data_IF_919754405819
#
_entry.id   IF_919754405819
#
_cell.length_a   1.000
_cell.length_b   1.000
_cell.length_c   1.000
_cell.angle_alpha   90.00
_cell.angle_beta   90.00
_cell.angle_gamma   90.00
#
_symmetry.space_group_name_H-M   'P 1'
#
loop_
_entity.id
_entity.type
_entity.pdbx_description
1 polymer ?
#
# COMPACT_ATOMS: atom_id res chain seq x y z
N UNK A 1 -16.44 24.66 -5.61
CA UNK A 1 -15.80 24.30 -6.03
C UNK A 1 -16.26 22.65 -5.99
N UNK A 2 -15.39 21.99 -7.12
CA UNK A 2 -15.76 20.44 -7.48
C UNK A 2 -15.16 19.89 -5.96
N UNK A 3 -15.38 19.19 -5.03
CA UNK A 3 -14.55 18.10 -4.27
C UNK A 3 -13.52 17.61 -4.98
N UNK A 4 -12.36 17.80 -4.70
CA UNK A 4 -10.74 16.66 -4.78
C UNK A 4 -11.79 15.45 -4.83
N UNK A 5 -11.14 14.38 -5.45
CA UNK A 5 -11.05 13.14 -5.15
C UNK A 5 -10.14 13.12 -4.46
N UNK A 6 -10.08 11.42 -3.94
CA UNK A 6 -9.47 11.10 -2.51
C UNK A 6 -8.66 9.93 -2.98
N UNK A 7 -7.16 9.76 -2.65
CA UNK A 7 -6.33 8.75 -2.28
C UNK A 7 -6.58 8.19 -0.93
N UNK A 8 -6.58 6.99 -0.84
CA UNK A 8 -5.91 6.34 0.60
C UNK A 8 -5.09 5.41 1.14
N UNK A 9 -4.24 5.90 1.89
CA UNK A 9 -2.25 5.55 1.92
C UNK A 9 -2.92 4.50 3.21
N UNK A 10 -2.93 3.44 3.25
CA UNK A 10 -3.13 2.60 4.32
C UNK A 10 -1.42 1.75 4.54
N UNK A 11 -0.46 2.36 5.48
CA UNK A 11 0.69 1.42 5.76
C UNK A 11 1.29 2.96 5.51
N UNK A 12 1.08 3.70 6.28
CA UNK A 12 1.95 5.35 6.26
C UNK A 12 3.10 5.20 7.28
N UNK A 13 3.74 5.54 6.92
CA UNK A 13 5.65 5.55 7.72
C UNK A 13 6.81 6.24 6.66
N UNK A 14 7.80 6.53 7.32
CA UNK A 14 8.49 7.63 7.10
C UNK A 14 9.81 6.37 5.56
N UNK A 15 9.03 5.90 4.50
CA UNK A 15 9.82 5.37 3.26
C UNK A 15 8.68 5.60 2.50
N UNK A 16 8.34 4.69 1.50
CA UNK A 16 7.34 4.18 0.60
C UNK A 16 6.29 4.95 1.05
N UNK A 17 5.46 4.30 2.43
CA UNK A 17 4.14 5.62 2.28
C UNK A 17 4.07 7.09 2.40
N UNK A 18 5.31 7.15 2.49
CA UNK A 18 5.68 8.79 3.09
C UNK A 18 5.32 9.26 1.41
N UNK A 19 6.62 8.93 0.37
CA UNK A 19 6.73 8.86 -0.61
C UNK A 19 5.22 8.72 -1.36
N UNK A 20 4.30 7.80 -1.47
CA UNK A 20 3.31 7.83 -1.94
C UNK A 20 2.57 8.40 -1.52
N UNK A 21 2.09 9.05 -0.64
CA UNK A 21 1.31 10.28 -0.16
C UNK A 21 1.83 11.53 -0.89
N UNK A 22 2.79 11.90 -0.99
CA UNK A 22 3.45 13.17 -1.61
C UNK A 22 3.04 12.51 -2.87
N UNK A 23 3.57 11.81 -3.53
CA UNK A 23 3.01 12.36 -4.67
C UNK A 23 1.57 11.64 -5.53
N UNK A 24 0.42 11.10 -4.76
CA UNK A 24 -0.94 11.16 -4.74
C UNK A 24 -1.40 12.36 -4.37
N UNK A 25 -0.65 13.24 -3.33
CA UNK A 25 -1.30 14.90 -2.54
C UNK A 25 -1.13 15.80 -3.81
N UNK A 26 -0.14 15.81 -4.65
CA UNK A 26 -0.27 16.87 -6.27
C UNK A 26 -1.43 16.40 -6.72
N UNK A 27 -2.10 15.21 -6.91
CA UNK A 27 -3.14 15.32 -7.53
C UNK A 27 -5.09 15.64 -6.90
N UNK A 28 -4.79 14.38 -6.08
CA UNK A 28 -5.87 13.95 -5.01
C UNK A 28 -5.43 14.64 -3.49
N UNK A 29 -7.15 14.68 -2.95
CA UNK A 29 -6.80 14.87 -1.30
C UNK A 29 -6.06 13.25 -0.59
N UNK A 30 -5.63 13.33 0.37
CA UNK A 30 -4.90 12.20 0.72
C UNK A 30 -5.65 11.71 2.23
N UNK A 31 -5.53 10.56 1.81
CA UNK A 31 -6.06 9.66 3.49
C UNK A 31 -4.81 8.87 4.22
N UNK A 32 -4.24 9.19 5.03
CA UNK A 32 -3.04 8.48 5.50
C UNK A 32 -3.47 7.67 6.69
N UNK A 33 -3.62 6.41 6.76
CA UNK A 33 -4.09 5.31 7.90
C UNK A 33 -2.53 4.33 8.03
N UNK A 34 -2.11 4.79 9.56
CA UNK A 34 -1.07 4.28 9.94
C UNK A 34 -1.62 4.08 11.67
N UNK A 35 -1.07 3.04 12.24
CA UNK A 35 -1.51 2.98 13.61
C UNK A 35 -0.72 3.97 14.70
N UNK A 36 0.07 4.78 14.25
CA UNK A 36 0.64 5.45 14.77
C UNK A 36 0.76 6.89 14.78
N UNK A 37 0.10 7.56 15.17
CA UNK A 37 -0.10 9.50 15.09
C UNK A 37 1.64 9.85 14.16
N UNK A 38 2.19 9.42 15.08
CA UNK A 38 3.48 10.01 15.07
C UNK A 38 3.91 9.17 13.76
N UNK A 39 3.55 8.25 12.65
CA UNK A 39 3.96 7.92 11.56
C UNK A 39 3.46 9.39 10.26
N UNK A 40 2.17 9.87 10.70
CA UNK A 40 1.20 10.73 9.86
C UNK A 40 1.04 12.26 10.15
N UNK A 41 1.17 12.45 11.44
CA UNK A 41 1.35 13.81 11.47
C UNK A 41 1.95 14.99 10.56
N UNK A 42 3.69 14.58 11.00
CA UNK A 42 4.21 15.25 9.99
C UNK A 42 4.27 15.28 8.82
N UNK A 43 3.70 14.48 7.74
CA UNK A 43 3.60 14.38 6.78
C UNK A 43 2.35 14.76 6.57
N UNK A 44 1.03 14.99 7.32
CA UNK A 44 -0.17 15.71 6.93
C UNK A 44 0.19 16.91 7.42
N UNK A 45 1.44 17.68 8.27
CA UNK A 45 1.84 19.19 8.19
C UNK A 45 2.42 19.44 6.83
N UNK A 46 3.27 18.55 6.34
CA UNK A 46 3.75 18.89 5.04
C UNK A 46 3.28 19.01 4.32
N UNK A 47 2.37 18.48 3.78
CA UNK A 47 1.33 18.38 2.48
C UNK A 47 0.22 19.22 2.32
N UNK A 48 0.11 19.60 4.09
CA UNK A 48 -1.01 20.59 4.03
C UNK A 48 -0.40 22.36 3.69
N UNK A 49 1.09 22.55 4.28
CA UNK A 49 2.13 23.32 4.24
C UNK A 49 2.41 23.71 2.52
N UNK A 50 2.00 22.91 1.63
CA UNK A 50 2.51 22.80 0.50
C UNK A 50 0.98 23.10 -0.36
N UNK A 51 0.20 23.44 0.09
CA UNK A 51 -1.35 23.77 -0.69
C UNK A 51 -2.04 22.14 -0.81
N UNK A 52 -1.41 20.93 -0.84
CA UNK A 52 -1.84 19.85 -0.51
C UNK A 52 -3.32 19.63 0.49
N UNK A 53 -4.15 18.50 0.23
CA UNK A 53 -5.01 18.19 1.38
C UNK A 53 -4.97 16.70 1.62
N UNK A 54 -4.40 16.63 3.31
CA UNK A 54 -4.09 15.74 4.27
C UNK A 54 -4.62 15.21 5.35
N UNK A 55 -5.02 14.33 5.53
CA UNK A 55 -5.75 13.98 6.55
C UNK A 55 -5.32 12.78 7.49
N UNK A 56 -4.93 12.37 8.56
CA UNK A 56 -4.23 11.60 9.55
C UNK A 56 -5.69 10.68 10.02
N UNK A 57 -5.75 9.38 9.98
CA UNK A 57 -6.59 8.74 10.75
C UNK A 57 -5.93 7.37 11.27
N UNK A 58 -5.83 6.94 12.89
CA UNK A 58 -5.40 6.19 13.87
C UNK A 58 -6.23 4.92 13.21
N UNK A 59 -5.42 3.62 12.44
CA UNK A 59 -6.15 2.46 11.98
C UNK A 59 -4.99 1.39 11.95
N UNK A 60 -5.46 0.18 13.07
CA UNK A 60 -5.07 -1.45 12.51
C UNK A 60 -5.42 -2.07 11.34
N UNK A 61 -5.41 -1.91 10.71
CA UNK A 61 -5.62 -2.89 9.32
C UNK A 61 -5.80 -4.24 9.62
N UNK A 62 -5.17 -4.93 10.57
CA UNK A 62 -5.58 -5.93 11.14
C UNK A 62 -7.16 -6.32 12.34
N UNK A 63 -7.46 -5.20 12.51
CA UNK A 63 -8.84 -5.15 12.74
C UNK A 63 -10.00 -4.43 11.91
N UNK A 64 -10.59 -5.50 11.96
CA UNK A 64 -11.80 -4.92 11.00
C UNK A 64 -12.67 -3.76 11.43
N UNK A 65 -12.69 -3.76 12.60
CA UNK A 65 -13.44 -2.43 13.54
C UNK A 65 -12.90 -1.25 13.33
N UNK A 66 -11.28 -1.40 13.57
CA UNK A 66 -10.54 -0.12 13.00
C UNK A 66 -10.61 -0.07 11.62
N UNK A 67 -11.24 -0.74 10.69
CA UNK A 67 -10.38 -0.47 9.51
C UNK A 67 -12.48 0.73 9.19
N UNK A 68 -13.30 -0.29 9.55
CA UNK A 68 -14.78 0.31 9.57
C UNK A 68 -14.88 1.45 9.95
N UNK A 69 -14.29 1.94 11.53
CA UNK A 69 -14.39 3.28 11.73
C UNK A 69 -13.36 4.31 11.01
N UNK A 70 -12.32 3.97 10.83
CA UNK A 70 -11.52 4.88 9.58
C UNK A 70 -12.01 4.94 8.50
N UNK A 71 -12.62 3.79 7.58
CA UNK A 71 -14.07 4.36 6.67
C UNK A 71 -14.89 5.41 7.08
N UNK A 72 -15.87 5.32 7.86
CA UNK A 72 -16.64 5.86 8.28
C UNK A 72 -16.45 7.17 8.70
N UNK A 73 -15.34 7.35 9.36
CA UNK A 73 -14.66 8.35 9.51
C UNK A 73 -14.68 9.59 8.12
N UNK A 74 -13.98 8.93 7.06
CA UNK A 74 -13.31 9.61 5.59
C UNK A 74 -14.94 9.94 5.44
N UNK A 75 -15.90 8.82 5.28
CA UNK A 75 -16.87 9.16 4.39
C UNK A 75 -17.62 10.80 5.27
N UNK A 76 -17.85 10.72 6.55
CA UNK A 76 -17.79 12.31 7.36
C UNK A 76 -17.05 13.22 6.88
N UNK A 77 -15.81 12.82 6.92
CA UNK A 77 -14.79 14.24 6.36
C UNK A 77 -15.04 14.79 4.80
N UNK A 78 -15.81 13.96 4.22
CA UNK A 78 -15.44 13.47 2.38
C UNK A 78 -16.64 13.16 2.01
N UNK A 79 -17.89 13.48 2.34
CA UNK A 79 -19.03 13.22 1.64
C UNK A 79 -19.19 12.82 0.33
N UNK A 80 -18.54 14.18 -0.31
CA UNK A 80 -18.88 14.14 -1.98
C UNK A 80 -17.77 13.88 -2.67
N UNK A 81 -16.80 13.10 -1.70
CA UNK A 81 -15.34 13.15 -2.49
C UNK A 81 -15.38 11.54 -3.27
N UNK A 82 -14.98 11.57 -4.76
CA UNK A 82 -15.05 9.94 -5.31
C UNK A 82 -13.51 9.22 -4.71
N UNK A 83 -13.60 8.08 -4.42
CA UNK A 83 -12.63 7.24 -3.99
C UNK A 83 -11.83 6.53 -5.58
N UNK A 84 -10.49 7.71 -5.97
CA UNK A 84 -9.84 7.42 -7.10
C UNK A 84 -8.43 6.29 -6.99
N UNK A 85 -8.24 6.08 -5.76
CA UNK A 85 -6.92 4.67 -5.35
C UNK A 85 -7.05 4.93 -3.87
N UNK A 86 -6.93 3.67 -3.94
CA UNK A 86 -6.41 2.76 -2.04
C UNK A 86 -5.25 2.43 -2.49
N UNK A 87 -4.36 2.68 -1.60
CA UNK A 87 -2.99 1.53 -1.25
C UNK A 87 -2.67 0.81 -0.33
N UNK A 88 -2.67 -0.27 -0.67
CA UNK A 88 -2.30 -1.23 0.57
C UNK A 88 -1.32 -1.60 0.95
N UNK A 89 0.14 -0.75 2.00
CA UNK A 89 1.72 -0.67 1.91
C UNK A 89 1.65 -1.03 3.30
N UNK A 90 1.31 -1.24 4.25
CA UNK A 90 1.38 -1.89 5.49
C UNK A 90 3.02 -2.64 5.27
N UNK A 91 3.96 -2.73 6.05
CA UNK A 91 5.33 -3.48 6.72
C UNK A 91 5.40 -4.04 7.96
N UNK A 92 4.34 -4.23 7.94
CA UNK A 92 4.22 -4.92 9.55
C UNK A 92 3.81 -6.71 9.42
N UNK A 93 4.22 -7.50 10.48
CA UNK A 93 4.77 -9.07 10.50
C UNK A 93 5.76 -9.32 9.52
N UNK A 94 7.05 -8.92 9.80
CA UNK A 94 7.96 -8.99 9.32
C UNK A 94 8.86 -9.67 10.43
N UNK A 95 9.07 -11.05 10.18
CA UNK A 95 10.48 -11.58 11.26
C UNK A 95 10.98 -12.79 10.68
N UNK A 96 11.89 -12.43 10.73
CA UNK A 96 13.03 -13.53 10.31
C UNK A 96 13.77 -14.61 11.44
N UNK A 97 13.60 -15.64 11.80
CA UNK A 97 13.61 -16.77 12.54
C UNK A 97 13.59 -18.13 11.96
N UNK A 98 14.88 -18.73 12.46
CA UNK A 98 14.33 -20.68 12.40
C UNK A 98 13.17 -20.83 12.41
N UNK A 99 12.78 -21.76 11.64
CA UNK A 99 11.50 -22.62 12.08
C UNK A 99 11.04 -22.50 13.40
N UNK A 100 11.50 -23.70 13.40
CA UNK A 100 11.82 -24.18 14.93
C UNK A 100 11.57 -22.90 16.49
N UNK A 101 12.14 -21.75 15.71
CA UNK A 101 12.19 -20.77 16.94
C UNK A 101 10.76 -19.91 16.73
N UNK A 102 10.42 -19.44 15.67
CA UNK A 102 8.99 -19.22 15.32
C UNK A 102 7.99 -19.71 16.31
N UNK A 103 7.19 -18.85 16.62
CA UNK A 103 5.78 -18.76 17.68
C UNK A 103 4.56 -18.34 17.19
N UNK A 104 3.66 -19.23 17.67
CA UNK A 104 2.48 -18.79 16.80
C UNK A 104 1.94 -17.11 16.69
N UNK A 105 2.17 -16.47 17.63
CA UNK A 105 1.96 -15.16 17.78
C UNK A 105 3.07 -14.48 16.06
N UNK A 106 4.22 -14.94 16.27
CA UNK A 106 4.93 -14.56 14.87
C UNK A 106 4.49 -14.62 13.78
N UNK A 107 3.69 -16.27 13.58
CA UNK A 107 3.07 -16.23 12.27
C UNK A 107 1.58 -15.92 11.93
N UNK A 108 0.75 -15.70 13.43
CA UNK A 108 -0.27 -15.07 12.87
C UNK A 108 -0.57 -13.39 13.03
N UNK A 109 0.29 -13.27 13.76
CA UNK A 109 0.78 -11.63 13.56
C UNK A 109 0.56 -11.11 11.89
N UNK A 110 2.04 -11.39 11.05
CA UNK A 110 2.16 -11.55 9.64
C UNK A 110 1.36 -11.57 9.02
N UNK A 111 0.01 -12.97 9.19
CA UNK A 111 -1.05 -13.15 8.33
C UNK A 111 -2.33 -12.13 8.72
N UNK A 112 -2.49 -11.99 10.12
CA UNK A 112 -3.14 -10.83 10.39
C UNK A 112 -3.32 -9.26 9.69
N UNK A 113 -1.83 -8.89 9.59
CA UNK A 113 -1.08 -7.77 8.97
C UNK A 113 -1.60 -7.76 7.61
N UNK A 114 -0.64 -8.55 7.04
CA UNK A 114 -0.61 -8.92 5.53
C UNK A 114 -1.97 -9.03 4.77
N UNK A 115 -2.49 -10.49 5.07
CA UNK A 115 -3.89 -11.15 4.53
C UNK A 115 -4.96 -10.48 4.66
N UNK A 116 -5.09 -10.56 6.14
CA UNK A 116 -6.31 -9.74 6.89
C UNK A 116 -6.58 -8.25 6.45
N UNK A 117 -5.56 -7.81 6.80
CA UNK A 117 -4.91 -6.13 6.64
C UNK A 117 -5.53 -6.09 4.85
N UNK A 118 -5.01 -6.71 4.07
CA UNK A 118 -5.39 -6.21 2.92
C UNK A 118 -7.10 -6.94 2.69
N UNK A 119 -7.36 -7.88 2.86
CA UNK A 119 -8.82 -8.25 2.80
C UNK A 119 -9.45 -6.87 3.30
N UNK A 120 -9.23 -6.82 4.76
CA UNK A 120 -10.38 -5.28 5.27
C UNK A 120 -10.16 -4.19 4.81
N UNK A 121 -9.13 -3.94 4.13
CA UNK A 121 -9.28 -2.71 3.31
C UNK A 121 -10.11 -2.99 2.14
N UNK A 122 -9.66 -3.85 1.01
CA UNK A 122 -10.17 -3.97 -0.06
C UNK A 122 -11.42 -4.13 0.07
N UNK A 123 -12.32 -4.93 1.29
CA UNK A 123 -14.01 -4.67 1.53
C UNK A 123 -14.70 -3.31 1.32
N UNK A 124 -13.89 -2.48 2.20
CA UNK A 124 -14.18 -1.23 2.23
C UNK A 124 -13.70 -0.40 0.99
N UNK A 125 -12.69 -0.22 0.93
CA UNK A 125 -12.55 0.07 -0.62
C UNK A 125 -13.03 -0.03 -1.62
N UNK A 126 -13.37 -1.46 -2.54
CA UNK A 126 -13.95 -1.89 -3.51
C UNK A 126 -15.36 -0.90 -4.01
N UNK A 127 -16.02 -0.87 -2.95
CA UNK A 127 -17.69 -0.24 -3.15
C UNK A 127 -17.17 1.45 -3.71
N UNK A 128 -15.99 1.80 -2.86
CA UNK A 128 -15.97 3.08 -3.71
C UNK A 128 -15.40 3.42 -4.37
N UNK A 129 -14.03 2.75 -5.00
CA UNK A 129 -13.83 2.83 -6.25
C UNK A 129 -14.73 2.13 -7.26
N UNK A 130 -15.94 1.47 -7.12
CA UNK A 130 -16.52 1.04 -8.13
C UNK A 130 -17.63 2.06 -8.49
N UNK A 131 -17.84 3.39 -7.38
CA UNK A 131 -18.71 4.26 -7.40
C UNK A 131 -17.74 5.47 -8.28
N UNK A 132 -16.90 5.24 -8.10
CA UNK A 132 -16.04 6.37 -8.67
C UNK A 132 -15.60 6.24 -10.19
N UNK A 133 -16.13 4.91 -10.38
CA UNK A 133 -15.00 4.91 -12.17
C UNK A 133 -15.72 5.57 -13.27
N UNK A 134 -16.71 6.30 -13.26
CA UNK A 134 -17.29 7.17 -14.22
C UNK A 134 -17.02 8.51 -14.08
N UNK A 135 -16.38 8.96 -12.78
CA UNK A 135 -16.55 10.14 -12.02
C UNK A 135 -15.03 10.79 -12.00
N UNK A 136 -13.92 10.29 -12.50
CA UNK A 136 -12.58 10.70 -11.95
C UNK A 136 -11.78 10.43 -13.57
N UNK A 137 -10.75 10.79 -13.33
CA UNK A 137 -9.55 11.18 -15.13
C UNK A 137 -9.28 9.18 -15.51
N UNK A 138 -8.85 9.07 -13.97
CA UNK A 138 -7.96 7.26 -14.25
C UNK A 138 -8.72 6.36 -13.64
N UNK A 139 -8.54 5.39 -14.31
CA UNK A 139 -9.05 4.06 -13.53
C UNK A 139 -8.81 3.98 -12.18
N UNK A 140 -10.11 3.71 -11.19
CA UNK A 140 -10.07 3.18 -9.82
C UNK A 140 -9.16 2.26 -9.78
N UNK A 141 -8.05 2.65 -8.88
CA UNK A 141 -6.99 1.63 -8.56
C UNK A 141 -7.15 1.32 -7.38
N UNK A 142 -6.44 0.13 -7.15
CA UNK A 142 -6.83 -0.96 -5.90
C UNK A 142 -4.83 -1.40 -6.04
N UNK A 143 -3.72 -1.11 -5.20
CA UNK A 143 -2.57 -1.28 -5.35
C UNK A 143 -2.57 -2.03 -3.65
N UNK A 144 -1.47 -3.25 -4.14
CA UNK A 144 -0.78 -3.84 -3.20
C UNK A 144 0.52 -4.23 -2.63
N UNK A 145 1.07 -3.85 -1.58
CA UNK A 145 2.59 -3.60 -1.74
C UNK A 145 3.03 -5.36 -1.77
N UNK A 146 3.43 -5.51 -2.45
CA UNK A 146 3.88 -7.33 -2.28
C UNK A 146 5.50 -7.12 -2.00
N UNK A 147 6.45 -7.71 -1.80
CA UNK A 147 7.99 -8.13 -1.74
C UNK A 147 8.61 -9.34 -2.65
N UNK A 148 9.73 -9.74 -2.82
CA UNK A 148 10.27 -11.12 -3.05
C UNK A 148 9.64 -12.26 -2.75
N UNK A 149 9.40 -11.92 -0.76
CA UNK A 149 8.44 -12.69 -0.26
C UNK A 149 7.25 -13.07 -0.59
N UNK A 150 6.35 -12.55 -1.90
CA UNK A 150 5.05 -12.61 -2.53
C UNK A 150 5.44 -13.65 -3.50
N UNK A 151 6.24 -14.54 -4.15
CA UNK A 151 6.69 -15.48 -4.77
C UNK A 151 7.42 -16.43 -4.68
N UNK A 152 8.73 -16.31 -3.68
CA UNK A 152 9.73 -16.55 -3.21
C UNK A 152 9.77 -17.10 -1.63
N UNK A 153 9.58 -18.50 -1.05
CA UNK A 153 10.36 -18.46 0.15
C UNK A 153 11.52 -18.90 0.51
N UNK A 154 12.03 -18.43 1.11
CA UNK A 154 13.39 -18.22 2.09
C UNK A 154 13.45 -18.74 3.23
N UNK A 155 14.82 -19.53 3.33
CA UNK A 155 15.12 -20.04 4.85
C UNK A 155 14.76 -18.93 5.87
N UNK A 156 13.99 -19.08 7.19
CA UNK A 156 14.02 -18.17 8.28
C UNK A 156 13.01 -17.26 7.74
N UNK A 157 12.42 -17.25 6.80
CA UNK A 157 10.79 -16.30 6.13
C UNK A 157 9.67 -16.91 6.60
N UNK A 158 9.59 -18.09 6.58
CA UNK A 158 8.04 -18.62 6.94
C UNK A 158 6.84 -17.70 6.86
N UNK A 159 7.21 -17.25 8.00
CA UNK A 159 5.79 -16.50 8.43
C UNK A 159 5.40 -15.53 7.57
N UNK A 160 6.67 -14.45 6.85
CA UNK A 160 6.69 -13.20 6.42
C UNK A 160 6.15 -14.02 5.05
N UNK A 161 6.86 -14.92 4.48
CA UNK A 161 6.50 -15.56 2.86
C UNK A 161 5.24 -15.80 2.93
N UNK A 162 4.88 -16.92 4.03
CA UNK A 162 2.94 -16.99 3.99
C UNK A 162 1.93 -16.06 3.77
N UNK A 163 2.91 -14.95 4.55
CA UNK A 163 1.30 -13.89 4.78
C UNK A 163 1.73 -12.53 3.44
N UNK A 164 2.83 -13.02 2.43
CA UNK A 164 2.96 -12.00 1.29
C UNK A 164 2.74 -12.90 0.26
N UNK A 165 2.55 -14.42 0.05
CA UNK A 165 1.89 -15.44 -0.65
C UNK A 165 0.20 -15.18 -0.67
N UNK A 166 0.18 -14.97 0.31
CA UNK A 166 -1.55 -14.78 0.80
C UNK A 166 -1.99 -13.61 0.16
N UNK A 167 -1.74 -12.83 0.61
CA UNK A 167 -1.60 -11.35 -0.10
C UNK A 167 -1.52 -11.01 -1.66
N UNK A 168 -0.77 -11.95 -2.53
CA UNK A 168 -0.47 -12.21 -3.78
C UNK A 168 -2.04 -12.83 -4.26
N UNK A 169 -2.75 -13.40 -3.72
CA UNK A 169 -3.25 -14.76 -4.06
C UNK A 169 -4.72 -13.72 -3.72
N UNK A 170 -4.88 -12.97 -2.90
CA UNK A 170 -5.99 -12.17 -2.91
C UNK A 170 -6.06 -11.01 -3.76
N UNK A 171 -5.27 -10.40 -4.22
CA UNK A 171 -5.07 -9.36 -5.25
C UNK A 171 -5.49 -10.23 -6.72
N UNK A 172 -4.68 -11.24 -6.71
CA UNK A 172 -4.68 -12.17 -8.42
C UNK A 172 -6.42 -12.47 -8.60
N UNK A 173 -7.13 -12.51 -7.26
CA UNK A 173 -8.88 -12.85 -7.58
C UNK A 173 -9.45 -11.59 -7.55
N UNK A 174 -8.80 -10.52 -6.91
CA UNK A 174 -9.86 -9.27 -6.72
C UNK A 174 -9.46 -8.60 -8.38
N UNK A 175 -8.00 -8.89 -9.15
CA UNK A 175 -7.77 -8.07 -10.19
C UNK A 175 -8.81 -8.86 -11.29
N UNK A 176 -9.23 -10.46 -11.34
CA UNK A 176 -9.96 -10.87 -12.05
C UNK A 176 -11.55 -10.81 -11.96
N UNK A 177 -12.05 -10.38 -10.72
CA UNK A 177 -13.47 -10.07 -10.29
C UNK A 177 -13.34 -8.55 -10.73
N UNK A 178 -12.67 -7.22 -10.78
CA UNK A 178 -12.97 -6.36 -10.50
C UNK A 178 -12.33 -5.51 -12.01
N UNK A 179 -11.78 -6.21 -12.31
CA UNK A 179 -11.12 -5.88 -14.04
C UNK A 179 -12.03 -5.42 -14.53
N UNK A 180 -12.69 -6.64 -15.18
CA UNK A 180 -14.08 -6.47 -16.30
C UNK A 180 -14.93 -5.20 -15.69
N UNK A 181 -14.94 -4.85 -14.60
CA UNK A 181 -15.97 -4.03 -13.80
C UNK A 181 -14.97 -2.51 -14.03
N UNK A 182 -13.99 -2.24 -14.49
CA UNK A 182 -13.43 -1.29 -15.00
C UNK A 182 -11.85 -0.45 -13.34
N UNK A 183 -12.16 -1.18 -12.58
CA UNK A 183 -11.09 -1.51 -11.43
C UNK A 183 -9.46 -1.75 -11.97
N UNK A 184 -8.54 -1.32 -11.50
CA UNK A 184 -7.81 -1.81 -11.64
C UNK A 184 -7.09 -1.95 -10.59
N UNK A 185 -6.50 -3.31 -10.34
CA UNK A 185 -6.13 -4.12 -9.25
C UNK A 185 -4.56 -4.50 -9.44
N UNK A 186 -3.79 -3.75 -8.95
CA UNK A 186 -2.46 -4.34 -9.13
C UNK A 186 -1.06 -4.91 -7.58
N UNK A 187 -0.70 -5.76 -8.16
CA UNK A 187 0.23 -6.20 -7.28
C UNK A 187 1.46 -5.57 -7.73
N UNK A 188 2.47 -4.87 -6.67
CA UNK A 188 3.25 -4.56 -6.49
C UNK A 188 4.66 -5.21 -6.09
N UNK A 189 6.05 -6.03 -6.20
CA UNK A 189 6.59 -6.47 -6.15
C UNK A 189 8.10 -5.62 -6.17
N UNK A 190 8.27 -5.54 -4.23
CA UNK A 190 9.32 -4.36 -3.79
C UNK A 190 10.27 -5.82 -3.67
N UNK A 191 11.12 -5.92 -4.74
CA UNK A 191 12.40 -6.86 -4.85
C UNK A 191 13.86 -6.58 -4.65
N UNK A 192 13.98 -6.21 -3.33
CA UNK A 192 15.24 -5.55 -2.41
C UNK A 192 15.28 -4.67 -0.96
N UNK A 193 16.14 -4.17 -0.86
CA UNK A 193 16.28 -3.21 0.45
C UNK A 193 15.27 -1.85 0.04
N UNK A 194 14.66 -0.98 0.72
CA UNK A 194 14.47 0.17 0.12
C UNK A 194 15.42 1.01 1.36
N UNK A 195 15.70 1.84 1.16
CA UNK A 195 16.32 3.06 1.42
C UNK A 195 15.80 4.15 2.23
N UNK A 196 15.31 3.57 3.79
CA UNK A 196 14.17 4.15 4.49
C UNK A 196 15.24 4.82 6.05
N UNK A 197 14.32 5.35 6.99
CA UNK A 197 15.70 5.52 7.92
C UNK A 197 16.16 4.14 8.77
N UNK A 198 15.29 3.19 8.99
CA UNK A 198 15.80 2.02 9.36
C UNK A 198 16.79 1.22 8.89
N UNK A 199 16.58 1.10 7.39
CA UNK A 199 17.66 0.55 6.76
C UNK A 199 19.19 1.39 5.96
N UNK A 200 18.60 2.50 6.74
CA UNK A 200 19.83 3.83 6.25
C UNK A 200 21.50 3.38 6.87
N UNK A 201 21.38 2.94 7.71
CA UNK A 201 22.75 2.30 8.32
C UNK A 201 23.28 1.17 7.55
N UNK A 202 22.65 0.14 6.94
CA UNK A 202 22.97 -0.65 6.15
C UNK A 202 23.41 -0.44 4.80
N UNK A 203 24.85 -1.51 5.02
CA UNK A 203 25.98 -0.93 3.67
C UNK A 203 25.56 -1.94 3.31
N UNK A 204 25.70 -2.14 1.35
CA UNK A 204 25.81 -2.73 0.49
C UNK A 204 26.93 -2.12 -0.16
N UNK A 205 27.89 -3.56 -1.09
CA UNK A 205 29.06 -3.60 -1.86
C UNK A 205 28.76 -2.36 -3.11
N UNK A 206 26.85 -1.93 -3.95
CA UNK A 206 27.05 -1.13 -4.51
C UNK A 206 26.05 -0.11 -4.08
N UNK A 207 26.56 1.17 -4.47
CA UNK A 207 26.01 2.71 -3.95
C UNK A 207 24.28 2.53 -3.95
N UNK A 208 23.94 2.06 -5.56
CA UNK A 208 22.12 1.61 -5.76
C UNK A 208 21.85 0.41 -5.30
N UNK A 209 22.28 -0.46 -4.51
CA UNK A 209 21.50 -1.63 -3.67
C UNK A 209 20.80 -1.33 -3.22
N UNK A 210 19.68 -0.21 -2.80
CA UNK A 210 18.46 -0.34 -2.32
C UNK A 210 17.74 0.73 -3.25
N UNK A 211 16.30 0.33 -3.44
CA UNK A 211 15.43 1.20 -3.56
C UNK A 211 15.14 2.00 -3.25
N UNK A 212 14.67 3.26 -4.33
CA UNK A 212 14.80 4.44 -3.56
C UNK A 212 12.97 4.46 -3.53
N UNK A 213 12.37 5.14 -3.04
CA UNK A 213 10.93 4.65 -2.21
C UNK A 213 10.48 6.18 -3.61
N UNK A 214 10.85 7.11 -3.45
CA UNK A 214 10.25 7.65 -4.57
C UNK A 214 10.03 7.79 -6.11
N UNK A 215 10.90 6.37 -6.33
CA UNK A 215 11.18 6.09 -7.67
C UNK A 215 9.81 4.67 -7.61
N UNK A 216 9.60 4.16 -6.38
CA UNK A 216 8.80 2.81 -6.18
C UNK A 216 7.29 3.88 -6.16
N UNK A 217 6.74 5.14 -5.89
CA UNK A 217 5.79 6.17 -5.59
C UNK A 217 5.86 6.86 -7.05
N UNK A 218 6.85 6.71 -7.78
CA UNK A 218 6.59 7.15 -9.40
C UNK A 218 6.04 5.95 -9.99
N UNK A 219 6.37 4.63 -9.87
CA UNK A 219 5.59 3.30 -10.29
C UNK A 219 4.09 3.11 -9.91
N UNK A 220 4.06 3.52 -8.54
CA UNK A 220 2.68 3.42 -8.46
C UNK A 220 1.59 3.89 -9.09
N UNK A 221 2.07 5.80 -8.85
CA UNK A 221 1.45 6.79 -10.09
C UNK A 221 1.69 5.95 -11.30
N UNK A 222 2.79 5.44 -11.82
CA UNK A 222 2.32 4.87 -13.56
C UNK A 222 1.24 4.00 -13.08
N UNK A 223 1.35 2.99 -12.34
CA UNK A 223 0.09 1.78 -12.38
C UNK A 223 -1.18 2.95 -12.50
N UNK A 224 -1.11 3.87 -11.65
CA UNK A 224 -2.50 4.53 -11.52
C UNK A 224 -3.30 5.00 -12.94
N UNK A 225 -2.53 5.82 -13.38
CA UNK A 225 -2.65 6.32 -14.49
C UNK A 225 -3.03 5.65 -16.13
N UNK A 226 -2.56 4.30 -15.54
CA UNK A 226 -3.12 3.70 -16.94
C UNK A 226 -3.87 3.35 -17.93
N UNK A 227 -4.16 3.53 -19.00
CA UNK A 227 -5.33 3.31 -19.85
C UNK A 227 -6.05 1.96 -19.22
N UNK A 228 -7.24 2.01 -19.85
CA UNK A 228 -8.24 0.51 -19.32
C UNK A 228 -7.81 -0.41 -20.19
N UNK A 229 -7.10 0.02 -21.51
CA UNK A 229 -6.90 -1.24 -22.63
C UNK A 229 -5.45 -1.72 -22.34
N UNK A 230 -4.90 -1.49 -21.06
CA UNK A 230 -3.21 -1.82 -20.98
C UNK A 230 -3.24 -2.08 -18.93
N UNK A 231 -3.45 -2.55 -18.59
CA UNK A 231 -3.44 -2.86 -17.12
C UNK A 231 -2.69 -4.12 -16.84
N UNK A 232 -1.18 -3.38 -15.68
CA UNK A 232 -0.50 -4.05 -15.50
C UNK A 232 -1.03 -4.60 -13.76
N UNK A 233 -1.25 -6.00 -14.19
CA UNK A 233 -1.79 -6.77 -12.76
C UNK A 233 -0.42 -6.42 -11.92
N UNK A 234 0.74 -6.93 -12.02
CA UNK A 234 1.89 -7.16 -11.13
C UNK A 234 3.06 -6.46 -12.25
N UNK A 235 3.90 -6.10 -10.86
CA UNK A 235 4.79 -4.97 -11.74
C UNK A 235 6.17 -5.30 -10.46
N UNK A 236 7.24 -5.53 -10.98
CA UNK A 236 8.50 -6.25 -10.10
C UNK A 236 9.13 -4.72 -9.92
N UNK A 237 9.89 -4.47 -8.96
CA UNK A 237 10.66 -3.04 -9.07
C UNK A 237 11.98 -4.10 -7.90
N UNK A 238 13.13 -3.49 -8.65
CA UNK A 238 14.32 -3.71 -7.81
C UNK A 238 15.60 -3.10 -8.05
N UNK A 239 16.31 -3.14 -7.46
CA UNK A 239 17.79 -2.45 -7.69
C UNK A 239 18.57 -3.48 -8.65
N UNK A 240 19.18 -2.36 -10.30
CA UNK A 240 19.79 -3.08 -11.21
C UNK A 240 20.51 -4.31 -10.70
N UNK A 241 21.37 -4.18 -9.13
CA UNK A 241 22.45 -4.81 -8.75
C UNK A 241 21.81 -6.18 -8.05
N UNK A 242 20.27 -6.01 -8.19
CA UNK A 242 19.98 -7.31 -7.38
C UNK A 242 19.84 -8.80 -8.06
N UNK A 243 20.47 -9.80 -7.10
CA UNK A 243 20.29 -11.05 -7.63
C UNK A 243 18.92 -12.15 -7.96
N UNK A 244 18.73 -12.57 -8.90
CA UNK A 244 17.58 -13.42 -8.87
C UNK A 244 18.02 -14.60 -8.14
#
# INVERSE_FOLDING_TARGET
MASKALAIIAGVGPGTGASIARKFAQTYSVVLLSRNPSNYEPLVQEINSTGGQAVGISTDVSDANSVNAAFDQIAKQFPSSALAAAIFNPGGGFVRKPFLDLTEDDYSSALKSQANGGFNIAKRALPLLLQAKDSIPHPPTLIFTGATASFKGSANFASFASAKFALRALAQSLAREFGPQGIHVSHAIIDGVIDIPRTKAWKFEHEDAKLNPDAIADSYWHLHTQPRTTFAFELDLRPYVEKW
#
